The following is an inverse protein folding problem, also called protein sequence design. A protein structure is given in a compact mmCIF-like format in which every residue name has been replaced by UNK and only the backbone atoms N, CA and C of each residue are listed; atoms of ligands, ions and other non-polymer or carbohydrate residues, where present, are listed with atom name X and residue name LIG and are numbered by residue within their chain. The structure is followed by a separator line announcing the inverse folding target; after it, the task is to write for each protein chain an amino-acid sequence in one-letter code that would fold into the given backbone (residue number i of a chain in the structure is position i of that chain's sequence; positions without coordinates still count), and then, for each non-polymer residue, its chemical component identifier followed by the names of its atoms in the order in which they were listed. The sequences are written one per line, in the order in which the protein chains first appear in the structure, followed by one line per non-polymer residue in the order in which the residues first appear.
data_IF_290549965943
#
_entry.id   IF_290549965943
#
_cell.length_a   1.000
_cell.length_b   1.000
_cell.length_c   1.000
_cell.angle_alpha   90.00
_cell.angle_beta   90.00
_cell.angle_gamma   90.00
#
_symmetry.space_group_name_H-M   'P 1'
#
loop_
_entity.id
_entity.type
_entity.pdbx_description
1 polymer ?
#
# COMPACT_ATOMS: atom_id res chain seq x y z
N UNK A 1 -22.00 10.69 -33.03
CA UNK A 1 -21.46 11.60 -32.31
C UNK A 1 -21.00 10.48 -30.82
N UNK A 2 -19.89 10.46 -31.14
CA UNK A 2 -19.40 9.15 -29.96
C UNK A 2 -18.92 10.58 -28.63
N UNK A 3 -19.44 9.97 -27.75
CA UNK A 3 -19.53 10.90 -26.35
C UNK A 3 -18.04 10.76 -25.38
N UNK A 4 -16.68 11.74 -25.49
CA UNK A 4 -15.42 11.94 -25.02
C UNK A 4 -15.96 12.13 -23.07
N UNK A 5 -15.58 10.86 -22.85
CA UNK A 5 -15.59 10.67 -21.53
C UNK A 5 -14.18 11.54 -20.81
N UNK A 6 -14.27 12.39 -19.90
CA UNK A 6 -12.90 12.92 -19.52
C UNK A 6 -12.07 11.62 -18.98
N UNK A 7 -11.30 10.83 -19.43
CA UNK A 7 -10.92 9.72 -19.08
C UNK A 7 -9.61 9.25 -20.29
N UNK A 8 -9.02 9.67 -20.61
CA UNK A 8 -7.86 9.69 -21.52
C UNK A 8 -6.90 8.26 -21.02
N UNK A 9 -7.11 7.29 -21.63
CA UNK A 9 -6.26 6.40 -21.73
C UNK A 9 -4.83 6.46 -22.88
N UNK A 10 -4.20 7.32 -22.78
CA UNK A 10 -3.29 7.86 -23.16
C UNK A 10 -2.08 5.81 -23.00
N UNK A 11 -2.18 5.17 -23.74
CA UNK A 11 -1.06 3.93 -24.11
C UNK A 11 0.19 4.56 -24.61
N UNK A 12 0.79 5.26 -23.48
CA UNK A 12 2.48 5.76 -23.50
C UNK A 12 2.84 4.63 -23.70
N UNK A 13 3.56 4.22 -24.97
CA UNK A 13 4.73 3.11 -25.16
C UNK A 13 6.14 3.51 -24.20
N UNK A 14 5.95 3.53 -23.15
CA UNK A 14 7.85 3.97 -22.44
C UNK A 14 8.49 2.68 -21.95
N UNK A 15 8.94 1.51 -22.05
CA UNK A 15 9.75 1.18 -21.20
C UNK A 15 10.64 1.15 -20.38
N UNK A 16 10.02 2.09 -19.60
CA UNK A 16 11.39 2.53 -18.81
C UNK A 16 11.92 1.58 -17.24
N UNK A 17 12.90 1.30 -17.86
CA UNK A 17 14.15 0.52 -17.03
C UNK A 17 13.84 0.97 -15.55
N UNK A 18 13.15 -0.21 -14.81
CA UNK A 18 13.04 -0.22 -13.18
C UNK A 18 14.13 -0.56 -12.67
N UNK A 19 14.86 0.02 -12.76
CA UNK A 19 16.44 0.05 -11.33
C UNK A 19 15.43 0.97 -10.23
N UNK A 20 14.94 0.22 -9.09
CA UNK A 20 14.21 1.12 -7.94
C UNK A 20 15.87 0.91 -7.16
N UNK A 21 16.37 2.20 -7.42
CA UNK A 21 17.38 2.18 -6.37
C UNK A 21 16.48 2.20 -4.93
N UNK A 22 17.56 1.50 -4.01
CA UNK A 22 16.80 1.17 -2.79
C UNK A 22 16.75 2.47 -2.20
N UNK A 23 15.90 2.76 -1.80
CA UNK A 23 15.73 4.18 -0.93
C UNK A 23 16.10 3.86 0.41
N UNK A 24 16.59 4.80 1.26
CA UNK A 24 16.58 4.86 2.82
C UNK A 24 16.15 4.72 3.66
N UNK A 25 14.48 4.95 3.36
CA UNK A 25 13.19 4.87 3.71
C UNK A 25 12.97 3.73 4.60
N UNK A 26 12.33 3.93 5.94
CA UNK A 26 11.84 2.81 6.74
C UNK A 26 10.95 1.85 6.24
N UNK A 27 11.34 0.78 6.70
CA UNK A 27 10.61 -0.43 5.72
C UNK A 27 8.78 -0.35 6.12
N UNK A 28 8.76 0.40 6.93
CA UNK A 28 7.62 0.20 7.35
C UNK A 28 6.23 1.12 6.75
N UNK A 29 6.76 2.29 5.82
CA UNK A 29 7.14 2.89 4.32
C UNK A 29 6.36 1.90 3.39
N UNK A 30 7.07 0.99 3.15
CA UNK A 30 6.74 -0.04 2.60
C UNK A 30 5.11 -0.72 2.22
N UNK A 31 4.86 -0.52 3.49
CA UNK A 31 2.93 -1.43 3.60
C UNK A 31 2.44 -0.03 3.05
N UNK A 32 2.35 0.26 1.51
CA UNK A 32 1.40 1.51 0.97
C UNK A 32 -0.02 1.68 1.20
N UNK A 33 -0.61 2.90 1.62
CA UNK A 33 -1.97 3.24 1.52
C UNK A 33 -2.95 2.21 0.63
N UNK A 34 -2.69 1.76 -0.67
CA UNK A 34 -3.04 1.36 -1.51
C UNK A 34 -3.22 -0.65 -1.03
N UNK A 35 -2.60 -1.14 0.05
CA UNK A 35 -2.07 -2.58 0.19
C UNK A 35 -2.90 -2.27 1.32
N UNK A 36 -3.11 -1.22 2.71
CA UNK A 36 -3.80 -1.34 3.59
C UNK A 36 -4.85 -1.20 3.32
N UNK A 37 -5.84 -0.38 1.91
CA UNK A 37 -7.36 -0.26 1.56
C UNK A 37 -7.75 -1.86 1.26
N UNK A 38 -6.97 -2.65 0.18
CA UNK A 38 -7.06 -3.78 -0.32
C UNK A 38 -7.31 -4.68 0.84
N UNK A 39 -6.78 -4.65 1.90
CA UNK A 39 -6.79 -5.53 3.49
C UNK A 39 -8.39 -5.45 4.16
N UNK A 40 -8.50 -3.93 4.32
CA UNK A 40 -9.82 -3.00 4.79
C UNK A 40 -10.67 -3.69 3.77
N UNK A 41 -10.72 -3.58 2.45
CA UNK A 41 -11.73 -4.04 1.73
C UNK A 41 -11.98 -5.11 1.73
N UNK A 42 -10.85 -6.47 2.08
CA UNK A 42 -11.46 -7.94 1.90
C UNK A 42 -11.69 -8.18 3.30
N UNK A 43 -11.65 -7.58 4.78
CA UNK A 43 -12.56 -7.29 5.55
C UNK A 43 -13.87 -6.60 5.52
N UNK A 44 -14.59 -6.42 4.64
CA UNK A 44 -15.67 -5.46 4.83
C UNK A 44 -16.05 -4.27 4.85
N UNK A 45 -14.82 -3.37 5.05
CA UNK A 45 -14.28 -1.63 5.26
C UNK A 45 -15.06 -1.00 4.56
N UNK A 46 -16.10 -0.21 4.50
CA UNK A 46 -16.51 0.78 3.93
C UNK A 46 -16.50 2.10 3.31
N UNK A 47 -15.83 2.35 4.47
CA UNK A 47 -15.05 3.93 4.63
C UNK A 47 -13.98 3.96 5.69
N UNK A 48 -12.88 4.51 5.06
CA UNK A 48 -11.74 4.53 5.86
C UNK A 48 -10.98 5.92 6.19
N UNK A 49 -10.83 6.39 7.34
CA UNK A 49 -10.52 7.62 7.99
C UNK A 49 -8.49 7.54 7.31
N UNK A 50 -8.66 8.72 7.01
CA UNK A 50 -6.77 9.23 7.10
C UNK A 50 -5.95 8.47 7.79
N UNK A 51 -6.41 8.77 9.41
CA UNK A 51 -5.33 7.97 10.41
C UNK A 51 -5.11 7.12 10.59
N UNK A 52 -6.01 6.10 9.73
CA UNK A 52 -5.89 4.29 10.18
C UNK A 52 -4.84 4.23 9.33
N UNK A 53 -4.21 4.88 8.35
CA UNK A 53 -3.08 4.44 7.56
C UNK A 53 -1.93 4.24 8.20
N UNK A 54 -1.75 4.93 9.16
CA UNK A 54 -0.18 4.95 10.31
C UNK A 54 -0.74 4.37 11.39
N UNK A 55 -2.03 3.98 11.71
CA UNK A 55 -1.94 3.06 12.96
C UNK A 55 -2.15 2.35 12.41
N UNK A 56 -2.51 1.35 11.62
CA UNK A 56 -2.09 0.46 10.68
C UNK A 56 -0.94 0.05 11.29
N UNK A 57 -0.20 0.58 10.85
CA UNK A 57 1.28 0.43 10.47
C UNK A 57 2.02 0.04 11.45
N UNK A 58 1.47 0.67 12.54
CA UNK A 58 1.92 0.18 13.94
C UNK A 58 1.59 -0.38 14.44
N UNK A 59 0.17 -1.20 14.64
CA UNK A 59 -0.49 -2.07 14.84
C UNK A 59 0.27 -3.53 14.01
N UNK A 60 0.71 -3.73 12.64
CA UNK A 60 1.15 -4.30 12.07
C UNK A 60 2.53 -4.30 12.44
N UNK A 61 3.42 -2.96 12.79
CA UNK A 61 4.60 -3.75 13.33
C UNK A 61 4.84 -4.07 14.30
N UNK A 62 3.78 -4.24 15.48
CA UNK A 62 3.78 -5.02 16.64
C UNK A 62 3.65 -6.00 17.03
N UNK A 63 2.64 -6.86 16.04
CA UNK A 63 2.24 -7.83 15.58
C UNK A 63 3.35 -8.77 14.93
N UNK A 64 4.23 -8.45 14.54
CA UNK A 64 5.54 -8.91 13.41
C UNK A 64 6.46 -8.67 14.79
N UNK A 65 6.62 -7.99 15.43
CA UNK A 65 7.79 -7.84 16.62
C UNK A 65 7.70 -9.10 17.75
N UNK A 66 6.30 -9.19 18.09
CA UNK A 66 6.04 -10.27 18.95
C UNK A 66 5.58 -11.88 18.57
N UNK A 67 5.25 -11.67 17.07
CA UNK A 67 5.52 -13.20 16.52
C UNK A 67 6.82 -13.49 15.86
N UNK A 68 7.66 -12.69 15.82
CA UNK A 68 8.95 -12.87 15.35
C UNK A 68 9.72 -13.53 16.61
N UNK A 69 9.03 -12.42 17.71
CA UNK A 69 10.27 -12.77 18.63
C UNK A 69 9.30 -13.97 19.48
N UNK A 70 8.40 -14.76 19.71
CA UNK A 70 7.98 -15.93 19.84
C UNK A 70 8.48 -17.14 19.31
N UNK A 71 8.60 -16.80 18.08
CA UNK A 71 9.08 -18.04 16.98
C UNK A 71 10.97 -17.82 16.81
N UNK A 72 11.36 -17.15 17.22
CA UNK A 72 13.27 -17.45 17.59
C UNK A 72 13.49 -18.05 18.49
N UNK A 73 12.25 -17.73 19.72
CA UNK A 73 12.40 -18.30 21.12
C UNK A 73 12.43 -19.92 21.43
#
# INVERSE_FOLDING_TARGET
MVGQGKGGKGMGKVGAKRHSRKSNKASIEGITKPAIRRLARRGGVKRISSFIYDDSRAVLKNFLENVVKDAVT
#
